data_IF_669408254705
#
_entry.id   IF_669408254705
#
_cell.length_a   1.000
_cell.length_b   1.000
_cell.length_c   1.000
_cell.angle_alpha   90.00
_cell.angle_beta   90.00
_cell.angle_gamma   90.00
#
_symmetry.space_group_name_H-M   'P 1'
#
loop_
_entity.id
_entity.type
_entity.pdbx_description
1 polymer ?
#
# COMPACT_ATOMS: atom_id res chain seq x y z
N UNK A 1 -30.59 1.06 -23.01
CA UNK A 1 -29.75 -0.25 -23.36
C UNK A 1 -28.71 0.35 -21.92
N UNK A 2 -28.50 -0.35 -20.50
CA UNK A 2 -27.91 -0.07 -19.80
C UNK A 2 -26.73 -1.17 -19.81
N UNK A 3 -25.38 -0.51 -19.99
CA UNK A 3 -24.82 -1.44 -20.55
C UNK A 3 -24.21 -2.10 -19.17
N UNK A 4 -24.71 -3.15 -19.42
CA UNK A 4 -24.15 -4.34 -18.18
C UNK A 4 -22.69 -4.43 -17.97
N UNK A 5 -22.04 -3.60 -17.17
CA UNK A 5 -20.67 -3.66 -16.93
C UNK A 5 -20.52 -5.04 -15.85
N UNK A 6 -21.58 -6.15 -15.81
CA UNK A 6 -21.03 -7.30 -15.18
C UNK A 6 -20.53 -8.04 -16.41
N UNK A 7 -20.58 -7.85 -17.75
CA UNK A 7 -20.17 -9.30 -18.49
C UNK A 7 -18.75 -8.16 -19.24
N UNK A 8 -18.05 -9.31 -19.75
CA UNK A 8 -16.60 -9.55 -19.77
C UNK A 8 -16.14 -8.95 -21.01
N UNK A 9 -15.75 -7.97 -21.87
CA UNK A 9 -14.62 -7.86 -21.06
C UNK A 9 -14.88 -5.98 -20.21
N UNK A 10 -15.84 -5.62 -20.15
CA UNK A 10 -16.46 -4.22 -19.30
C UNK A 10 -15.98 -4.55 -17.89
N UNK A 11 -16.34 -5.46 -17.48
CA UNK A 11 -16.01 -5.90 -15.60
C UNK A 11 -14.23 -6.07 -15.83
N UNK A 12 -13.50 -6.08 -16.61
CA UNK A 12 -12.61 -6.37 -16.12
C UNK A 12 -11.73 -4.87 -16.39
N UNK A 13 -12.54 -3.94 -17.28
CA UNK A 13 -11.67 -2.77 -17.42
C UNK A 13 -12.41 -1.45 -16.52
N UNK A 14 -13.41 -1.73 -15.96
CA UNK A 14 -14.37 -1.18 -15.08
C UNK A 14 -13.32 -1.42 -14.06
N UNK A 15 -12.85 -2.27 -13.23
CA UNK A 15 -12.21 -2.57 -12.15
C UNK A 15 -11.07 -2.32 -12.17
N UNK A 16 -10.17 -2.58 -13.46
CA UNK A 16 -8.88 -1.43 -13.14
C UNK A 16 -8.71 -0.17 -13.65
N UNK A 17 -10.19 0.50 -14.26
CA UNK A 17 -10.34 1.70 -14.07
C UNK A 17 -10.42 2.04 -11.95
N UNK A 18 -11.13 1.84 -11.97
CA UNK A 18 -11.56 1.93 -10.50
C UNK A 18 -9.74 1.42 -9.72
N UNK A 19 -9.41 0.59 -10.15
CA UNK A 19 -8.33 0.41 -9.31
C UNK A 19 -7.05 1.49 -9.55
N UNK A 20 -6.64 2.08 -10.50
CA UNK A 20 -6.00 2.94 -10.99
C UNK A 20 -6.46 3.96 -10.46
N UNK A 21 -7.83 4.31 -10.01
CA UNK A 21 -8.35 5.78 -9.83
C UNK A 21 -7.83 5.80 -8.00
N UNK A 22 -8.29 4.46 -7.65
CA UNK A 22 -8.22 4.59 -6.25
C UNK A 22 -6.51 4.36 -5.61
N UNK A 23 -6.04 3.72 -6.78
CA UNK A 23 -4.66 4.11 -6.22
C UNK A 23 -3.76 5.26 -6.38
N UNK A 24 -4.57 6.21 -7.41
CA UNK A 24 -4.03 7.82 -7.63
C UNK A 24 -4.95 8.63 -6.20
N UNK A 25 -5.78 8.56 -5.97
CA UNK A 25 -6.60 8.98 -4.80
C UNK A 25 -5.81 8.68 -3.55
N UNK A 26 -5.37 7.31 -3.32
CA UNK A 26 -4.67 7.05 -2.06
C UNK A 26 -3.15 7.88 -1.72
N UNK A 27 -2.55 7.57 -2.78
CA UNK A 27 -1.46 8.08 -3.72
C UNK A 27 -1.13 10.35 -3.23
N UNK A 28 -2.12 10.51 -3.87
CA UNK A 28 -2.55 12.06 -3.74
C UNK A 28 -2.59 12.57 -2.30
N UNK A 29 -3.74 11.71 -1.67
CA UNK A 29 -4.25 12.15 -0.34
C UNK A 29 -2.98 11.98 0.50
N UNK A 30 -2.36 10.28 0.38
CA UNK A 30 -1.08 10.20 1.19
C UNK A 30 0.21 11.56 0.96
N UNK A 31 0.27 11.79 0.12
CA UNK A 31 1.13 12.86 -0.54
C UNK A 31 0.69 14.35 0.38
N UNK A 32 -0.84 14.48 0.34
CA UNK A 32 -1.10 15.87 1.04
C UNK A 32 -0.96 15.91 2.63
N UNK A 33 -1.46 14.25 2.81
CA UNK A 33 -1.31 14.16 4.19
C UNK A 33 -0.08 14.72 4.93
N UNK A 34 0.95 13.82 4.11
CA UNK A 34 2.77 14.24 4.77
C UNK A 34 3.18 15.66 4.58
N UNK A 35 2.44 16.05 3.06
CA UNK A 35 2.87 17.72 2.88
C UNK A 35 2.15 19.25 4.21
N UNK A 36 1.19 18.22 4.39
CA UNK A 36 0.36 19.17 5.09
C UNK A 36 0.81 18.92 6.86
N UNK A 37 1.00 17.77 7.17
CA UNK A 37 0.95 17.12 8.91
C UNK A 37 1.82 17.31 9.19
N UNK A 38 3.51 17.09 8.57
CA UNK A 38 5.04 16.71 8.42
C UNK A 38 5.77 18.16 7.70
N UNK A 39 5.26 18.21 6.65
CA UNK A 39 5.64 19.50 5.90
C UNK A 39 7.11 17.98 4.96
N UNK A 40 7.16 18.36 3.54
CA UNK A 40 7.65 17.15 2.60
C UNK A 40 9.44 17.43 2.87
N UNK A 41 9.82 18.49 3.37
CA UNK A 41 11.56 18.53 3.16
C UNK A 41 11.25 17.53 5.38
N UNK A 42 11.14 18.23 5.94
CA UNK A 42 11.34 17.43 7.25
C UNK A 42 11.43 16.12 7.00
N UNK A 43 9.89 15.61 6.38
CA UNK A 43 9.50 14.15 6.19
C UNK A 43 10.80 13.19 5.55
N UNK A 44 11.65 13.87 4.42
CA UNK A 44 12.90 13.49 3.99
C UNK A 44 14.21 13.71 4.42
N UNK A 45 13.68 14.41 5.54
CA UNK A 45 15.43 14.44 6.45
C UNK A 45 15.37 13.64 7.26
N UNK A 46 14.05 13.14 7.93
CA UNK A 46 13.67 12.03 9.38
C UNK A 46 13.94 10.37 8.55
N UNK A 47 13.07 10.56 6.90
CA UNK A 47 13.51 9.33 6.54
C UNK A 47 14.92 8.94 6.38
N UNK A 48 15.96 9.81 5.78
CA UNK A 48 17.35 9.67 5.77
C UNK A 48 18.12 9.42 7.15
N UNK A 49 17.77 10.28 8.02
CA UNK A 49 18.37 10.25 9.47
C UNK A 49 18.00 8.78 9.76
N UNK A 50 16.56 8.00 9.80
CA UNK A 50 16.03 6.86 10.25
C UNK A 50 16.68 5.63 9.35
N UNK A 51 17.01 5.79 8.32
CA UNK A 51 17.79 4.85 7.60
C UNK A 51 19.50 4.27 8.09
N UNK A 52 19.96 6.01 7.87
CA UNK A 52 21.18 5.57 8.47
C UNK A 52 21.31 5.18 10.01
N UNK A 53 20.07 5.51 10.62
CA UNK A 53 20.35 4.61 12.46
C UNK A 53 20.11 3.52 12.07
N UNK A 54 19.16 2.76 11.34
CA UNK A 54 18.72 1.42 10.85
C UNK A 54 19.93 0.19 10.78
N UNK A 55 20.75 1.25 9.13
CA UNK A 55 21.99 0.60 8.87
C UNK A 55 23.10 0.71 9.70
N UNK A 56 23.42 1.93 10.44
CA UNK A 56 24.63 1.64 12.00
C UNK A 56 23.87 0.62 12.30
N UNK A 57 22.57 0.77 12.86
CA UNK A 57 22.17 -0.65 14.08
C UNK A 57 22.50 -2.20 14.01
N UNK A 58 22.24 -2.22 12.37
CA UNK A 58 22.16 -3.32 11.81
C UNK A 58 23.99 -3.95 11.52
N UNK A 59 24.63 -2.87 11.23
CA UNK A 59 25.81 -3.16 10.99
C UNK A 59 26.96 -3.52 12.48
N UNK A 60 26.43 -2.79 13.56
CA UNK A 60 26.43 -2.75 14.93
C UNK A 60 26.05 -4.12 15.55
N UNK A 61 24.82 -4.34 15.34
CA UNK A 61 24.36 -5.87 16.02
C UNK A 61 25.04 -7.15 14.75
N UNK A 62 25.39 -7.03 13.77
CA UNK A 62 26.21 -8.12 13.03
C UNK A 62 27.85 -7.91 13.53
N UNK A 63 28.01 -7.05 14.18
CA UNK A 63 29.72 -6.78 14.25
C UNK A 63 29.50 -7.30 15.93
N UNK A 64 28.47 -7.27 16.51
CA UNK A 64 28.49 -7.47 18.12
C UNK A 64 29.07 -6.26 19.02
N UNK A 65 29.31 -5.12 18.48
CA UNK A 65 29.86 -4.20 19.00
C UNK A 65 28.56 -3.59 19.99
N UNK A 66 29.13 -3.98 21.35
CA UNK A 66 27.91 -3.50 22.39
C UNK A 66 28.20 -2.15 23.14
N UNK A 67 29.93 -1.47 21.89
CA UNK A 67 29.95 0.03 22.61
C UNK A 67 29.08 0.82 21.16
N UNK A 68 29.17 0.40 20.58
CA UNK A 68 28.39 1.32 19.07
C UNK A 68 26.53 1.05 19.27
N UNK A 69 26.35 -0.39 20.20
CA UNK A 69 24.74 -0.72 20.40
C UNK A 69 24.24 0.48 21.73
N UNK A 70 25.76 0.80 22.61
CA UNK A 70 25.04 2.00 23.41
C UNK A 70 24.97 2.88 22.99
N UNK A 71 25.86 3.63 21.99
CA UNK A 71 26.04 5.17 21.58
C UNK A 71 24.71 5.26 20.50
N UNK A 72 24.20 4.82 19.63
CA UNK A 72 22.77 3.90 19.32
C UNK A 72 21.52 4.08 20.30
N UNK A 73 21.78 3.52 20.86
CA UNK A 73 20.85 3.65 22.25
C UNK A 73 20.52 5.28 22.54
N UNK A 74 21.47 5.77 22.42
CA UNK A 74 21.09 7.13 22.99
C UNK A 74 19.91 7.92 22.26
N UNK A 75 20.67 7.59 20.82
CA UNK A 75 20.22 7.93 19.79
C UNK A 75 18.65 7.86 20.00
N UNK A 76 18.14 5.95 20.16
CA UNK A 76 17.05 5.93 20.19
C UNK A 76 16.07 6.53 20.33
N UNK A 77 15.77 7.47 21.50
CA UNK A 77 14.67 8.38 22.33
C UNK A 77 14.17 9.20 20.68
N UNK A 78 15.58 10.12 19.60
CA UNK A 78 15.40 11.05 18.72
C UNK A 78 14.45 9.67 17.72
N UNK A 79 15.06 9.25 17.47
CA UNK A 79 14.27 8.38 16.04
C UNK A 79 13.03 7.75 16.65
N UNK A 80 13.14 7.44 17.96
CA UNK A 80 11.48 7.26 18.12
C UNK A 80 10.10 8.23 18.28
N UNK A 81 10.89 9.49 18.69
CA UNK A 81 10.17 10.40 18.38
C UNK A 81 10.04 10.96 17.50
N UNK A 82 11.01 11.14 15.89
CA UNK A 82 10.89 11.17 14.86
C UNK A 82 9.65 10.23 14.25
N UNK A 83 10.07 8.94 14.74
CA UNK A 83 8.62 7.87 14.03
C UNK A 83 7.35 7.93 14.60
N UNK A 84 7.17 8.53 15.92
CA UNK A 84 5.83 9.37 16.10
C UNK A 84 5.16 10.10 14.95
N UNK A 85 6.03 11.21 15.04
CA UNK A 85 5.76 12.52 14.34
C UNK A 85 5.45 11.70 13.10
N UNK A 86 5.95 10.49 12.01
CA UNK A 86 5.82 10.04 11.19
C UNK A 86 4.43 9.00 10.80
N UNK A 87 4.07 8.47 12.53
CA UNK A 87 3.17 8.09 12.40
C UNK A 87 1.72 8.17 12.36
N UNK A 88 1.58 9.68 12.45
CA UNK A 88 0.04 10.24 12.31
C UNK A 88 -1.04 10.61 11.29
N UNK A 89 0.21 10.87 10.27
CA UNK A 89 0.17 10.88 8.85
C UNK A 89 -0.41 9.29 8.42
N UNK A 90 0.38 8.38 8.73
CA UNK A 90 0.31 7.15 8.49
C UNK A 90 -1.16 6.61 8.97
N UNK A 91 -1.57 6.79 10.40
CA UNK A 91 -2.48 6.51 11.10
C UNK A 91 -3.65 7.32 10.63
N UNK A 92 -3.94 8.65 9.99
CA UNK A 92 -5.55 8.62 8.93
C UNK A 92 -4.91 8.25 7.89
N UNK A 93 -4.02 7.73 7.06
CA UNK A 93 -3.66 6.85 5.58
C UNK A 93 -4.47 5.62 5.86
N UNK A 94 -4.07 4.84 7.29
CA UNK A 94 -4.96 3.67 7.77
C UNK A 94 -6.28 3.85 7.63
N UNK A 95 -6.68 4.51 8.44
CA UNK A 95 -8.40 4.86 8.98
C UNK A 95 -9.23 5.49 7.48
N UNK A 96 -8.48 5.87 5.99
CA UNK A 96 -9.04 5.79 4.64
C UNK A 96 -9.14 4.59 4.31
N UNK A 97 -7.78 3.69 4.50
CA UNK A 97 -7.74 2.25 4.13
C UNK A 97 -8.93 1.72 4.61
N UNK A 98 -9.37 1.80 5.55
CA UNK A 98 -10.32 1.36 6.17
C UNK A 98 -12.45 1.80 5.63
N UNK A 99 -11.97 2.79 5.00
CA UNK A 99 -13.03 3.00 4.41
C UNK A 99 -13.46 2.78 3.26
N UNK A 100 -12.14 1.97 2.38
CA UNK A 100 -11.92 1.28 1.50
C UNK A 100 -13.11 -0.17 1.00
N UNK A 101 -12.11 -0.73 2.50
CA UNK A 101 -12.99 -2.02 3.09
C UNK A 101 -14.37 -2.01 2.94
N UNK A 102 -14.88 -0.58 3.45
CA UNK A 102 -16.05 -0.96 3.85
C UNK A 102 -17.06 -0.69 2.47
N UNK A 103 -16.44 0.15 1.51
CA UNK A 103 -17.28 0.08 0.32
C UNK A 103 -16.94 -0.57 -0.58
N UNK A 104 -15.69 -1.82 -0.19
CA UNK A 104 -15.45 -2.97 -0.84
C UNK A 104 -16.91 -4.17 -0.28
N UNK A 105 -17.11 -4.19 0.53
CA UNK A 105 -17.98 -5.07 1.13
C UNK A 105 -19.25 -4.97 0.96
N UNK A 106 -20.06 -3.87 0.86
CA UNK A 106 -21.14 -2.90 0.49
C UNK A 106 -21.67 -2.93 -0.65
N UNK A 107 -20.42 -2.51 -1.66
CA UNK A 107 -20.76 -1.81 -3.01
C UNK A 107 -20.28 -3.22 -3.88
N UNK A 108 -19.03 -3.67 -3.84
CA UNK A 108 -18.20 -4.42 -4.73
C UNK A 108 -18.59 -5.84 -4.52
N UNK A 109 -19.10 -6.45 -3.10
CA UNK A 109 -19.19 -7.81 -2.90
C UNK A 109 -20.22 -7.81 -3.58
N UNK A 110 -21.56 -7.10 -3.05
CA UNK A 110 -22.97 -7.48 -3.77
C UNK A 110 -23.22 -7.49 -5.23
N UNK A 111 -22.36 -6.36 -5.98
CA UNK A 111 -22.54 -6.25 -7.17
C UNK A 111 -21.64 -7.19 -8.20
N UNK A 112 -20.76 -7.81 -7.44
CA UNK A 112 -19.86 -8.22 -8.77
C UNK A 112 -19.04 -9.81 -7.76
N UNK A 113 -19.53 -10.08 -6.47
CA UNK A 113 -19.10 -11.14 -5.81
C UNK A 113 -19.65 -12.48 -6.53
N UNK A 114 -20.46 -12.61 -7.35
CA UNK A 114 -20.92 -13.75 -8.20
C UNK A 114 -20.33 -13.98 -9.78
N UNK A 115 -20.00 -13.00 -10.00
CA UNK A 115 -19.88 -12.88 -11.32
C UNK A 115 -18.11 -13.08 -11.98
N UNK A 116 -17.85 -13.77 -12.45
CA UNK A 116 -16.41 -13.72 -13.33
C UNK A 116 -15.71 -13.15 -13.65
N UNK A 117 -14.47 -12.19 -12.96
CA UNK A 117 -14.38 -10.58 -13.74
C UNK A 117 -13.09 -10.64 -14.52
N UNK A 118 -12.09 -11.91 -14.11
CA UNK A 118 -10.81 -12.16 -14.94
C UNK A 118 -10.80 -13.67 -14.61
N UNK A 119 -9.74 -13.82 -16.14
CA UNK A 119 -9.37 -15.18 -16.29
C UNK A 119 -7.98 -15.34 -16.08
N UNK A 120 -7.36 -16.22 -15.17
CA UNK A 120 -6.28 -16.56 -14.88
C UNK A 120 -5.62 -18.09 -15.13
N UNK A 121 -5.16 -18.12 -16.67
CA UNK A 121 -4.74 -19.57 -17.21
C UNK A 121 -3.55 -20.00 -16.63
N UNK A 122 -4.10 -21.11 -16.06
CA UNK A 122 -2.75 -21.95 -15.20
C UNK A 122 -3.03 -21.80 -13.59
N UNK A 123 -4.46 -21.26 -12.93
CA UNK A 123 -4.62 -21.48 -11.64
C UNK A 123 -5.92 -21.99 -11.16
N UNK A 124 -6.59 -22.73 -12.11
CA UNK A 124 -7.50 -23.38 -12.03
C UNK A 124 -7.67 -24.82 -10.86
N UNK A 125 -6.24 -25.11 -10.75
CA UNK A 125 -6.26 -26.62 -9.84
C UNK A 125 -6.51 -25.43 -8.62
N UNK A 126 -5.37 -24.53 -8.19
CA UNK A 126 -5.26 -23.61 -6.49
C UNK A 126 -7.17 -23.10 -6.62
N UNK A 127 -8.15 -22.98 -7.38
CA UNK A 127 -9.15 -22.12 -7.72
C UNK A 127 -10.29 -22.61 -7.41
N UNK A 128 -9.99 -24.35 -7.35
CA UNK A 128 -10.96 -25.22 -7.80
C UNK A 128 -12.05 -24.98 -8.67
N UNK A 129 -11.74 -24.13 -9.65
CA UNK A 129 -13.19 -23.64 -10.72
C UNK A 129 -12.26 -24.41 -11.86
N UNK A 130 -13.25 -24.81 -13.09
CA UNK A 130 -12.74 -25.60 -14.03
C UNK A 130 -12.11 -24.44 -15.05
N UNK A 131 -12.28 -22.93 -15.24
CA UNK A 131 -11.95 -21.87 -16.01
C UNK A 131 -10.92 -21.19 -15.51
N UNK A 132 -10.24 -21.46 -14.21
CA UNK A 132 -9.63 -20.65 -13.30
C UNK A 132 -10.52 -19.23 -13.68
N UNK A 133 -11.61 -19.10 -13.06
CA UNK A 133 -12.56 -17.86 -13.16
C UNK A 133 -12.37 -17.03 -12.00
N UNK A 134 -11.38 -15.80 -11.55
CA UNK A 134 -11.40 -15.17 -10.48
C UNK A 134 -12.43 -13.68 -10.39
N UNK A 135 -12.95 -13.85 -8.96
CA UNK A 135 -13.95 -13.27 -8.57
C UNK A 135 -13.46 -11.77 -8.09
N UNK A 136 -14.45 -10.69 -8.32
CA UNK A 136 -13.60 -9.28 -7.75
C UNK A 136 -13.31 -9.43 -6.25
N UNK A 137 -12.96 -10.88 -5.50
CA UNK A 137 -12.92 -10.74 -4.25
C UNK A 137 -11.13 -11.06 -4.29
N UNK A 138 -10.93 -11.66 -5.52
CA UNK A 138 -9.44 -11.76 -5.37
C UNK A 138 -8.49 -11.34 -6.74
N UNK A 139 -9.77 -10.72 -7.34
CA UNK A 139 -8.86 -9.86 -8.66
C UNK A 139 -8.60 -8.87 -8.07
N UNK A 140 -9.22 -7.98 -6.66
CA UNK A 140 -9.40 -6.83 -6.67
C UNK A 140 -7.97 -6.39 -5.43
N UNK A 141 -7.53 -7.02 -4.90
CA UNK A 141 -6.21 -7.30 -3.95
C UNK A 141 -4.67 -7.34 -4.99
N UNK A 142 -4.76 -8.24 -5.87
CA UNK A 142 -3.70 -8.26 -6.81
C UNK A 142 -3.96 -6.62 -7.48
N UNK A 143 -4.92 -6.48 -8.16
CA UNK A 143 -4.48 -5.50 -8.85
C UNK A 143 -3.96 -3.86 -7.31
N UNK A 144 -4.79 -4.23 -6.80
CA UNK A 144 -4.47 -3.17 -5.48
C UNK A 144 -3.28 -3.35 -5.08
N UNK A 145 -2.92 -4.25 -5.06
CA UNK A 145 -0.94 -4.46 -4.20
C UNK A 145 -0.11 -4.20 -5.40
N UNK A 146 -0.40 -4.51 -6.70
CA UNK A 146 0.26 -4.10 -8.07
C UNK A 146 0.58 -2.74 -8.08
N UNK A 147 -0.80 -2.20 -8.09
CA UNK A 147 -1.13 -0.21 -8.51
C UNK A 147 -0.15 0.13 -7.27
N UNK A 148 -0.91 -0.24 -6.13
CA UNK A 148 0.28 0.30 -5.01
C UNK A 148 1.64 0.36 -4.67
N UNK A 149 2.18 -0.79 -4.90
CA UNK A 149 3.44 -1.10 -5.54
C UNK A 149 3.98 0.16 -6.27
N UNK A 150 3.21 0.35 -7.77
CA UNK A 150 3.60 0.95 -8.71
C UNK A 150 3.31 2.48 -7.75
N UNK A 151 2.12 2.99 -7.39
CA UNK A 151 2.29 4.64 -7.27
C UNK A 151 3.11 4.92 -6.04
N UNK A 152 3.49 3.76 -5.01
CA UNK A 152 4.59 3.84 -4.39
C UNK A 152 5.78 4.77 -4.65
N UNK A 153 6.46 3.48 -5.72
CA UNK A 153 7.49 3.69 -6.50
C UNK A 153 7.55 5.33 -7.09
N UNK A 154 6.34 5.44 -7.76
CA UNK A 154 5.78 6.93 -8.86
C UNK A 154 6.14 7.79 -8.14
N UNK A 155 6.25 8.22 -7.04
CA UNK A 155 5.93 9.37 -6.05
C UNK A 155 7.14 9.22 -4.93
N UNK A 156 8.32 8.16 -5.53
CA UNK A 156 9.62 8.29 -5.01
C UNK A 156 9.26 8.17 -2.96
N UNK A 157 8.27 7.68 -2.59
CA UNK A 157 7.89 7.67 -0.95
C UNK A 157 8.87 6.64 -0.87
N UNK A 158 9.15 5.47 -1.12
CA UNK A 158 10.38 4.70 -0.95
C UNK A 158 11.36 5.23 -1.51
N UNK A 159 12.24 5.95 -0.46
CA UNK A 159 13.61 5.84 -0.72
C UNK A 159 13.73 4.59 -1.24
N UNK A 160 14.17 4.95 -2.60
CA UNK A 160 15.21 4.08 -3.34
C UNK A 160 16.45 3.63 -2.46
N UNK A 161 16.12 2.46 -2.19
CA UNK A 161 17.62 1.58 -1.25
C UNK A 161 18.60 1.40 -2.41
#
# INVERSE_FOLDING_TARGET
MAIDVSIMPWSTLTILAISVAIAFINTGVMRLLYTKLVGWNEYKTMQKEMSEYRSQQMAAARANDKKQLEKLKKKESQINNMTKKMSKPQMIQIGISFIYIVVWIFVLTPTFGRVPVAYLPGFSQLLHNDLGQITVVYWYPICSFLFGTLSSKLLGIQSIE
#
